data_IF_620494966722
#
_entry.id   IF_620494966722
#
_cell.length_a   1.000
_cell.length_b   1.000
_cell.length_c   1.000
_cell.angle_alpha   90.00
_cell.angle_beta   90.00
_cell.angle_gamma   90.00
#
_symmetry.space_group_name_H-M   'P 1'
#
loop_
_entity.id
_entity.type
_entity.pdbx_description
1 polymer ?
#
# COMPACT_ATOMS: atom_id res chain seq x y z
N UNK A 1 -26.43 -7.53 5.48
CA UNK A 1 -26.00 -8.26 4.49
C UNK A 1 -24.88 -9.17 4.63
N UNK A 2 -24.37 -10.16 3.47
CA UNK A 2 -22.98 -10.98 3.67
C UNK A 2 -21.94 -10.71 3.01
N UNK A 3 -20.82 -10.76 3.52
CA UNK A 3 -19.40 -10.14 3.09
C UNK A 3 -18.84 -10.49 1.68
N UNK A 4 -19.82 -11.61 1.24
CA UNK A 4 -19.69 -11.74 -0.56
C UNK A 4 -20.19 -11.07 -1.14
N UNK A 5 -21.39 -10.12 -0.96
CA UNK A 5 -22.10 -9.27 -1.66
C UNK A 5 -21.44 -7.60 -1.32
N UNK A 6 -20.53 -7.00 -0.74
CA UNK A 6 -20.30 -6.16 -0.26
C UNK A 6 -18.92 -5.76 -1.07
N UNK A 7 -18.86 -4.53 -1.89
CA UNK A 7 -17.92 -4.39 -3.20
C UNK A 7 -16.68 -3.95 -2.24
N UNK A 8 -15.47 -4.56 -2.93
CA UNK A 8 -14.67 -4.40 -2.41
C UNK A 8 -13.73 -2.55 -2.38
N UNK A 9 -13.56 -2.13 -1.57
CA UNK A 9 -13.16 -0.68 -0.93
C UNK A 9 -14.01 -0.26 0.24
N UNK A 10 -15.16 -0.92 0.39
CA UNK A 10 -16.62 -0.75 1.58
C UNK A 10 -15.80 -1.02 2.75
N UNK A 11 -16.57 -0.18 3.66
CA UNK A 11 -16.14 -0.70 5.35
C UNK A 11 -17.76 -1.12 5.98
N UNK A 12 -17.40 -1.54 6.68
CA UNK A 12 -18.71 -2.56 7.82
C UNK A 12 -17.94 -3.05 8.98
N UNK A 13 -19.15 -3.55 9.51
CA UNK A 13 -18.59 -4.00 10.87
C UNK A 13 -18.67 -5.47 10.75
N UNK A 14 -17.85 -6.06 11.51
CA UNK A 14 -18.20 -7.69 11.63
C UNK A 14 -17.66 -7.84 13.03
N UNK A 15 -18.28 -8.62 14.43
CA UNK A 15 -18.34 -8.94 15.29
C UNK A 15 -18.02 -7.70 16.01
N UNK A 16 -18.65 -6.72 15.73
CA UNK A 16 -18.20 -5.72 16.89
C UNK A 16 -16.80 -4.79 16.32
N UNK A 17 -16.19 -5.32 15.46
CA UNK A 17 -14.94 -4.37 14.91
C UNK A 17 -15.22 -3.76 13.67
N UNK A 18 -14.64 -2.77 13.26
CA UNK A 18 -14.40 -1.84 11.78
C UNK A 18 -13.28 -2.46 11.01
N UNK A 19 -13.98 -2.81 9.64
CA UNK A 19 -12.86 -3.31 8.65
C UNK A 19 -13.68 -2.81 7.54
N UNK A 20 -12.28 -2.68 6.39
CA UNK A 20 -12.45 -2.39 5.12
C UNK A 20 -12.30 -3.26 4.38
N UNK A 21 -12.54 -4.02 2.97
CA UNK A 21 -13.05 -5.10 2.34
C UNK A 21 -12.13 -5.08 0.99
N UNK A 22 -10.95 -5.57 1.15
CA UNK A 22 -9.47 -5.47 0.64
C UNK A 22 -9.72 -6.59 -0.67
N UNK A 23 -10.36 -7.97 -0.61
CA UNK A 23 -10.21 -8.42 -1.70
C UNK A 23 -11.52 -9.39 -1.07
N UNK A 24 -12.30 -9.96 -2.53
CA UNK A 24 -13.13 -11.56 -2.57
C UNK A 24 -13.31 -12.34 -0.49
N UNK A 25 -12.25 -12.23 0.06
CA UNK A 25 -12.07 -13.05 1.14
C UNK A 25 -11.51 -12.89 2.15
N UNK A 26 -11.04 -11.52 2.39
CA UNK A 26 -10.15 -10.59 3.21
C UNK A 26 -10.28 -9.53 3.50
N UNK A 27 -10.34 -8.52 4.58
CA UNK A 27 -10.56 -7.61 5.17
C UNK A 27 -9.08 -6.81 6.01
N UNK A 28 -9.00 -5.67 6.28
CA UNK A 28 -7.99 -4.66 6.44
C UNK A 28 -8.84 -3.86 8.14
N UNK A 29 -8.37 -4.57 9.03
CA UNK A 29 -8.88 -3.44 10.13
C UNK A 29 -7.86 -2.13 10.02
N UNK A 30 -8.60 -1.07 9.85
CA UNK A 30 -7.77 0.76 10.16
C UNK A 30 -6.82 0.39 11.01
N UNK A 31 -5.96 0.94 10.61
CA UNK A 31 -4.52 1.12 11.53
C UNK A 31 -3.70 -0.21 11.44
N UNK A 32 -4.20 -1.34 11.37
CA UNK A 32 -3.35 -2.53 11.20
C UNK A 32 -2.87 -2.70 9.92
N UNK A 33 -1.53 -3.71 9.79
CA UNK A 33 -1.37 -3.85 8.53
C UNK A 33 -1.51 -5.25 8.33
N UNK A 34 -2.17 -6.01 9.19
CA UNK A 34 -2.33 -7.79 8.90
C UNK A 34 -4.16 -7.50 8.62
N UNK A 35 -4.51 -8.44 7.59
CA UNK A 35 -5.29 -8.84 6.81
C UNK A 35 -6.31 -10.14 7.31
N UNK A 36 -7.35 -9.77 7.43
CA UNK A 36 -7.89 -11.26 8.13
C UNK A 36 -8.75 -11.74 7.59
N UNK A 37 -8.73 -13.12 7.15
CA UNK A 37 -10.12 -13.86 6.45
C UNK A 37 -11.54 -14.05 6.88
N UNK A 38 -12.21 -13.63 5.92
CA UNK A 38 -13.65 -13.57 6.17
C UNK A 38 -14.35 -14.27 5.65
N UNK A 39 -14.89 -15.37 5.94
CA UNK A 39 -16.12 -16.41 4.75
C UNK A 39 -17.27 -15.28 3.96
N UNK A 40 -17.15 -15.64 2.67
CA UNK A 40 -18.20 -14.90 2.03
C UNK A 40 -19.44 -15.11 2.28
N UNK A 41 -19.98 -16.28 2.99
CA UNK A 41 -21.31 -15.89 3.62
C UNK A 41 -21.46 -15.49 5.14
N UNK A 42 -20.60 -14.78 5.35
CA UNK A 42 -20.42 -14.40 6.58
C UNK A 42 -21.03 -13.17 6.62
N UNK A 43 -22.19 -12.82 7.85
CA UNK A 43 -22.97 -11.71 8.03
C UNK A 43 -22.33 -10.91 8.54
N UNK A 44 -22.60 -9.62 7.70
CA UNK A 44 -22.15 -8.44 7.95
C UNK A 44 -22.70 -6.89 8.49
N UNK A 45 -22.23 -5.89 8.61
CA UNK A 45 -23.22 -4.27 8.51
C UNK A 45 -22.39 -3.74 7.73
N UNK A 46 -22.80 -3.16 6.24
CA UNK A 46 -22.08 -2.09 5.82
C UNK A 46 -22.24 -0.86 6.49
N UNK A 47 -21.53 -0.22 6.56
CA UNK A 47 -21.21 1.11 7.25
C UNK A 47 -21.17 2.05 6.09
N UNK A 48 -22.80 2.79 5.65
CA UNK A 48 -22.91 3.79 4.80
C UNK A 48 -21.65 4.72 4.73
N UNK A 49 -20.51 4.62 3.64
CA UNK A 49 -19.41 5.47 4.11
C UNK A 49 -20.41 6.52 2.49
N UNK A 50 -20.02 7.65 3.38
CA UNK A 50 -20.25 9.06 2.51
C UNK A 50 -19.34 8.72 2.02
N UNK A 51 -18.07 8.49 2.25
CA UNK A 51 -16.60 9.27 1.11
C UNK A 51 -16.39 8.13 0.02
N UNK A 52 -16.29 8.62 -0.83
CA UNK A 52 -16.38 7.39 -2.43
C UNK A 52 -15.59 6.80 -1.82
N UNK A 53 -15.39 5.76 -2.09
CA UNK A 53 -13.98 4.44 -2.05
C UNK A 53 -12.92 5.30 -3.08
N UNK A 54 -11.48 5.60 -2.18
CA UNK A 54 -10.72 5.79 -2.39
C UNK A 54 -10.56 4.79 -3.73
N UNK A 55 -10.04 5.82 -4.73
CA UNK A 55 -9.84 4.54 -5.82
C UNK A 55 -8.57 3.74 -5.76
N UNK A 56 -8.77 2.39 -5.80
CA UNK A 56 -7.64 1.56 -5.58
C UNK A 56 -7.13 2.15 -7.55
N UNK A 57 -6.07 2.85 -7.76
CA UNK A 57 -5.38 2.96 -9.49
C UNK A 57 -4.83 1.46 -9.80
N UNK A 58 -5.48 0.91 -10.36
CA UNK A 58 -5.08 0.15 -11.28
C UNK A 58 -4.81 0.38 -12.49
N UNK A 59 -4.63 1.62 -12.38
CA UNK A 59 -3.89 2.34 -13.81
C UNK A 59 -2.56 1.80 -14.11
N UNK A 60 -2.72 1.19 -15.01
CA UNK A 60 -1.66 0.58 -15.77
C UNK A 60 -0.07 1.53 -15.90
N UNK A 61 0.68 1.40 -14.35
CA UNK A 61 1.58 1.80 -14.88
C UNK A 61 2.40 1.66 -16.23
N UNK A 62 2.75 2.64 -17.01
CA UNK A 62 3.66 2.43 -18.19
C UNK A 62 4.57 1.95 -17.76
N UNK A 63 5.57 0.50 -18.30
CA UNK A 63 6.52 -0.01 -18.03
C UNK A 63 7.62 0.88 -18.51
N UNK A 64 7.96 1.46 -18.98
CA UNK A 64 8.81 2.58 -19.86
C UNK A 64 9.14 3.49 -18.46
N UNK A 65 8.20 4.11 -17.67
CA UNK A 65 8.04 5.15 -17.29
C UNK A 65 8.58 4.31 -15.68
N UNK A 66 8.13 2.73 -15.35
CA UNK A 66 8.66 2.15 -14.52
C UNK A 66 10.25 1.87 -14.57
N UNK A 67 10.63 1.47 -15.37
CA UNK A 67 11.65 1.48 -16.08
C UNK A 67 12.85 2.75 -15.87
N UNK A 68 12.18 3.72 -16.02
CA UNK A 68 13.08 4.99 -16.03
C UNK A 68 13.74 5.39 -14.54
N UNK A 69 12.00 5.16 -13.28
CA UNK A 69 12.29 5.37 -12.16
C UNK A 69 13.00 4.45 -11.07
N UNK A 70 13.06 3.37 -11.82
CA UNK A 70 13.91 2.06 -11.34
C UNK A 70 15.66 2.36 -11.32
N UNK A 71 15.59 2.54 -12.71
CA UNK A 71 17.41 2.67 -13.29
C UNK A 71 17.31 4.48 -12.09
N UNK A 72 16.86 5.20 -12.36
CA UNK A 72 17.14 6.67 -10.99
C UNK A 72 17.06 6.21 -9.94
N UNK A 73 16.66 5.44 -9.46
CA UNK A 73 16.65 4.73 -7.83
C UNK A 73 17.84 3.85 -7.73
N UNK A 74 18.05 3.34 -8.59
CA UNK A 74 19.47 2.16 -8.75
C UNK A 74 20.85 3.23 -9.06
N UNK A 75 20.81 4.52 -9.41
CA UNK A 75 21.96 5.22 -9.61
C UNK A 75 21.70 5.86 -8.21
N UNK A 76 21.07 6.69 -7.49
CA UNK A 76 20.50 7.16 -6.10
C UNK A 76 21.34 6.12 -5.14
N UNK A 77 21.02 4.84 -5.17
CA UNK A 77 21.09 4.31 -4.17
C UNK A 77 22.57 3.58 -4.22
N UNK A 78 23.29 3.47 -5.71
CA UNK A 78 24.76 3.26 -6.23
C UNK A 78 25.78 4.61 -5.39
N UNK A 79 25.12 5.98 -5.52
CA UNK A 79 26.02 7.32 -5.33
C UNK A 79 25.78 7.06 -3.48
N UNK A 80 24.94 6.78 -3.22
CA UNK A 80 25.07 6.62 -1.63
C UNK A 80 25.78 5.35 -1.50
N UNK A 81 25.81 4.68 -1.93
CA UNK A 81 26.92 3.50 -1.17
C UNK A 81 28.48 3.87 -1.35
N UNK A 82 28.58 4.01 -2.71
CA UNK A 82 29.78 4.28 -3.05
C UNK A 82 30.81 5.79 -2.47
N UNK A 83 29.59 6.26 -2.06
CA UNK A 83 29.58 7.46 -0.88
C UNK A 83 30.26 6.67 0.65
N UNK A 84 29.91 5.63 1.08
CA UNK A 84 29.88 5.41 2.87
C UNK A 84 30.80 4.40 2.75
N UNK A 85 31.74 4.84 3.81
CA UNK A 85 32.80 4.17 4.73
C UNK A 85 32.29 3.22 5.80
N UNK A 86 30.91 2.54 5.60
CA UNK A 86 30.09 2.59 6.59
C UNK A 86 30.36 1.89 8.15
N UNK A 87 30.06 2.26 9.03
CA UNK A 87 29.79 1.98 10.51
C UNK A 87 28.70 1.69 10.81
N UNK A 88 27.95 1.22 11.66
CA UNK A 88 26.47 1.02 11.99
C UNK A 88 25.72 2.45 11.99
N UNK A 89 26.20 3.35 12.43
CA UNK A 89 25.09 4.97 12.48
C UNK A 89 25.03 4.98 11.03
N UNK A 90 25.90 5.01 10.32
CA UNK A 90 25.71 5.01 8.58
C UNK A 90 25.53 4.42 8.03
N UNK A 91 25.23 3.66 8.11
CA UNK A 91 24.49 2.22 7.84
C UNK A 91 22.78 2.69 8.07
N UNK A 92 22.34 2.91 9.12
CA UNK A 92 20.86 3.07 9.42
C UNK A 92 20.92 4.46 8.84
N UNK A 93 21.26 5.51 8.51
CA UNK A 93 21.38 6.70 7.77
C UNK A 93 21.07 6.36 6.22
N UNK A 94 21.77 5.61 5.55
CA UNK A 94 21.86 5.14 4.76
C UNK A 94 20.67 5.05 4.21
N UNK A 95 20.25 3.28 4.53
CA UNK A 95 18.81 2.83 4.73
C UNK A 95 17.80 3.75 4.96
N UNK A 96 17.82 4.55 5.74
CA UNK A 96 17.07 6.28 5.58
C UNK A 96 16.16 6.68 5.09
N UNK A 97 17.95 7.06 4.05
CA UNK A 97 17.56 7.85 2.43
C UNK A 97 17.16 6.64 1.93
N UNK A 98 17.45 5.54 1.55
CA UNK A 98 17.40 4.64 0.60
C UNK A 98 15.67 4.54 0.29
N UNK A 99 14.92 4.49 1.91
CA UNK A 99 13.56 4.26 2.19
C UNK A 99 12.99 5.86 1.33
N UNK A 100 12.98 6.91 1.78
CA UNK A 100 12.78 8.00 1.51
C UNK A 100 13.26 8.02 -0.31
N UNK A 101 14.05 7.55 -0.69
CA UNK A 101 14.31 7.43 -2.27
C UNK A 101 13.00 6.76 -3.28
N UNK A 102 13.06 5.44 -2.81
CA UNK A 102 11.81 4.52 -2.87
C UNK A 102 10.20 5.18 -2.67
N UNK A 103 10.24 5.73 -1.88
CA UNK A 103 9.02 6.88 -1.54
C UNK A 103 9.01 7.81 -2.44
N UNK A 104 9.39 8.85 -3.18
CA UNK A 104 9.41 9.68 -3.93
C UNK A 104 9.34 9.18 -5.33
N UNK A 105 9.94 7.63 -5.69
CA UNK A 105 10.09 6.99 -6.46
C UNK A 105 8.56 6.50 -7.37
N UNK A 106 8.03 5.95 -5.96
CA UNK A 106 6.43 5.27 -5.74
C UNK A 106 5.44 6.73 -5.98
N UNK A 107 5.63 8.09 -5.48
CA UNK A 107 5.07 9.14 -5.41
C UNK A 107 4.86 9.41 -6.86
N UNK A 108 6.17 9.54 -7.59
CA UNK A 108 6.28 9.90 -8.92
C UNK A 108 5.33 9.12 -10.07
N UNK A 109 5.22 7.75 -9.68
CA UNK A 109 4.52 7.24 -10.38
C UNK A 109 2.95 7.31 -10.69
N UNK A 110 2.39 7.84 -9.45
CA UNK A 110 0.66 8.19 -9.46
C UNK A 110 0.61 9.38 -9.52
N UNK A 111 1.63 10.46 -9.75
CA UNK A 111 1.31 11.57 -10.17
C UNK A 111 1.16 12.20 -11.75
N UNK A 112 0.07 12.25 -12.30
CA UNK A 112 -0.24 12.90 -13.10
C UNK A 112 -0.08 14.61 -13.31
#
# INVERSE_FOLDING_TARGET
MKFGQLPIGRRFLYRGDEYLKVSPLQAQRPGEDRQRLIPRSAPIEPLESTDPPAPVDDAPIDPLRLAEVMDRLGAEIADLITGSGLDAAQSTALLAQVRQAFLRARQSLHAD
#
